data_IF_801865610362
#
_entry.id   IF_801865610362
#
_cell.length_a   1.000
_cell.length_b   1.000
_cell.length_c   1.000
_cell.angle_alpha   90.00
_cell.angle_beta   90.00
_cell.angle_gamma   90.00
#
_symmetry.space_group_name_H-M   'P 1'
#
loop_
_entity.id
_entity.type
_entity.pdbx_description
1 polymer ?
#
# COMPACT_ATOMS: atom_id res chain seq x y z
N UNK A 1 5.44 -7.91 -14.04
CA UNK A 1 4.33 -7.74 -12.63
C UNK A 1 4.91 -6.33 -12.10
N UNK A 2 3.71 -5.77 -11.64
CA UNK A 2 3.97 -4.14 -11.00
C UNK A 2 4.69 -4.65 -9.93
N UNK A 3 5.77 -4.04 -9.49
CA UNK A 3 6.81 -4.25 -8.44
C UNK A 3 6.30 -2.33 -8.12
N UNK A 4 5.82 -2.36 -6.23
CA UNK A 4 5.78 -1.58 -6.04
C UNK A 4 7.04 -1.12 -5.48
N UNK A 5 7.18 -0.07 -4.52
CA UNK A 5 8.36 -0.04 -4.07
C UNK A 5 8.28 0.65 -2.62
N UNK A 6 8.61 0.55 -1.42
CA UNK A 6 8.57 0.93 0.18
C UNK A 6 8.70 2.35 -0.14
N UNK A 7 7.62 2.83 0.49
CA UNK A 7 6.92 4.29 0.58
C UNK A 7 6.02 4.91 -0.81
N UNK A 8 6.04 3.55 -1.51
CA UNK A 8 5.14 3.82 -3.11
C UNK A 8 3.35 4.37 -2.23
N UNK A 9 2.63 5.04 -2.94
CA UNK A 9 1.14 5.21 -2.15
C UNK A 9 0.80 4.72 -3.63
N UNK A 10 -0.72 3.89 -3.00
CA UNK A 10 -1.27 2.75 -3.52
C UNK A 10 -2.87 3.41 -3.08
N UNK A 11 -3.68 2.67 -3.78
CA UNK A 11 -4.93 2.66 -3.35
C UNK A 11 -5.55 0.89 -3.61
N UNK A 12 -6.05 0.39 -2.41
CA UNK A 12 -7.03 -0.81 -3.16
C UNK A 12 -8.15 -0.34 -2.60
N UNK A 13 -9.28 -1.43 -3.76
CA UNK A 13 -11.06 -1.39 -3.60
C UNK A 13 -11.65 -1.41 -2.33
N UNK A 14 -10.81 -2.52 -1.26
CA UNK A 14 -11.55 -2.43 -0.24
C UNK A 14 -10.87 -1.49 0.95
N UNK A 15 -9.78 -1.39 0.66
CA UNK A 15 -9.16 -0.46 2.12
C UNK A 15 -8.84 0.83 2.07
N UNK A 16 -9.14 1.41 0.88
CA UNK A 16 -8.70 2.60 0.62
C UNK A 16 -7.35 3.11 0.22
N UNK A 17 -6.28 3.94 0.45
CA UNK A 17 -5.60 4.43 0.06
C UNK A 17 -4.29 4.14 1.24
N UNK A 18 -3.29 3.96 0.77
CA UNK A 18 -2.04 3.41 2.15
C UNK A 18 -0.71 3.75 1.24
N UNK A 19 0.18 3.30 2.23
CA UNK A 19 1.51 3.49 1.89
C UNK A 19 2.49 1.87 1.97
N UNK A 20 2.91 1.53 0.63
CA UNK A 20 3.66 0.16 0.65
C UNK A 20 4.90 0.42 2.03
N UNK A 21 4.93 -0.26 2.91
CA UNK A 21 5.54 -0.64 4.21
C UNK A 21 6.77 -1.45 4.08
N UNK A 22 6.54 -2.57 3.51
CA UNK A 22 7.63 -3.88 2.86
C UNK A 22 7.00 -4.46 1.14
N UNK A 23 8.15 -4.73 0.99
CA UNK A 23 7.92 -5.94 -0.80
C UNK A 23 8.90 -6.79 0.04
N UNK A 24 8.27 -8.43 -0.34
CA UNK A 24 8.75 -9.41 0.05
C UNK A 24 8.78 -10.04 -1.80
N UNK A 25 9.22 -11.54 -1.62
CA UNK A 25 9.39 -12.02 -2.66
C UNK A 25 7.70 -12.63 -3.34
N UNK A 26 6.72 -12.50 -2.62
CA UNK A 26 5.59 -13.34 -2.94
C UNK A 26 4.48 -11.84 -2.15
N UNK A 27 4.71 -10.97 -1.41
CA UNK A 27 3.92 -10.52 -1.03
C UNK A 27 4.26 -8.72 -0.43
N UNK A 28 3.22 -8.03 -0.77
CA UNK A 28 3.18 -6.50 -0.69
C UNK A 28 2.73 -6.21 0.85
N UNK A 29 3.27 -5.71 1.93
CA UNK A 29 2.91 -4.99 3.21
C UNK A 29 2.79 -3.54 2.74
N UNK A 30 1.31 -3.20 3.35
CA UNK A 30 0.48 -1.64 2.79
C UNK A 30 0.08 -1.46 4.46
N UNK A 31 0.31 -0.15 5.08
CA UNK A 31 0.15 0.49 5.68
C UNK A 31 -1.35 1.51 5.20
N UNK A 32 -2.38 0.93 5.30
CA UNK A 32 -3.29 2.12 5.00
C UNK A 32 -3.57 2.87 5.95
N UNK A 33 -3.96 4.11 5.41
CA UNK A 33 -4.31 5.16 5.89
C UNK A 33 -5.58 5.01 7.35
N UNK A 34 -6.47 4.47 7.12
CA UNK A 34 -7.59 3.79 8.03
C UNK A 34 -7.63 2.80 8.59
N UNK A 35 -6.92 1.48 8.10
CA UNK A 35 -7.33 -0.03 7.66
C UNK A 35 -6.11 -0.64 8.51
N UNK A 36 -5.26 0.49 9.20
CA UNK A 36 -4.11 -0.59 9.75
C UNK A 36 -3.10 -0.92 8.68
N UNK A 37 -2.15 -2.11 8.63
CA UNK A 37 -1.25 -2.84 8.05
C UNK A 37 -1.87 -4.02 7.75
N UNK A 38 -2.37 -4.24 6.26
CA UNK A 38 -2.15 -5.34 5.57
C UNK A 38 -1.27 -6.24 4.41
N UNK A 39 -1.49 -7.04 4.42
CA UNK A 39 -0.71 -8.38 3.59
C UNK A 39 -1.44 -8.97 2.56
N UNK A 40 -0.82 -8.52 1.29
CA UNK A 40 -1.31 -8.89 -0.31
C UNK A 40 -0.65 -9.48 -0.97
N UNK A 41 -0.65 -10.93 -1.80
CA UNK A 41 -0.06 -11.48 -2.35
C UNK A 41 -0.16 -10.74 -3.58
N UNK A 42 1.60 -10.25 -3.94
CA UNK A 42 1.51 -9.35 -5.05
C UNK A 42 1.30 -9.43 -6.44
N UNK A 43 1.08 -11.02 -6.79
CA UNK A 43 0.46 -11.50 -8.04
C UNK A 43 -1.37 -11.40 -8.17
N UNK A 44 -2.00 -11.49 -6.94
CA UNK A 44 -3.08 -11.50 -6.99
C UNK A 44 -3.86 -9.87 -6.49
N UNK A 45 -2.83 -9.08 -5.62
CA UNK A 45 -3.16 -7.48 -5.24
C UNK A 45 -4.31 -6.78 -6.35
N UNK A 46 -4.76 -6.27 -5.90
CA UNK A 46 -5.17 -5.07 -7.07
C UNK A 46 -5.08 -3.23 -6.52
N UNK A 47 -3.75 -3.44 -5.98
CA UNK A 47 -2.99 -2.47 -5.58
C UNK A 47 -2.87 -1.70 -7.00
N UNK A 48 -3.03 -0.04 -6.99
CA UNK A 48 -2.94 0.85 -8.14
C UNK A 48 -1.85 2.23 -7.53
N UNK A 49 -1.20 2.46 -7.98
CA UNK A 49 -0.41 3.65 -7.61
C UNK A 49 -1.50 4.70 -7.51
N UNK A 50 -1.19 5.38 -6.23
CA UNK A 50 -1.87 6.87 -6.24
C UNK A 50 -0.61 8.15 -6.52
N UNK A 51 -1.22 9.06 -6.58
CA UNK A 51 -0.52 10.48 -6.25
C UNK A 51 -0.64 11.21 -5.22
N UNK A 52 -1.86 10.79 -4.54
CA UNK A 52 -2.37 11.51 -3.52
C UNK A 52 -1.10 11.16 -1.83
N UNK A 53 -1.38 11.98 -1.35
CA UNK A 53 -0.06 12.50 -0.41
C UNK A 53 -0.82 11.60 1.07
N UNK A 54 0.20 11.69 1.78
CA UNK A 54 -0.15 10.43 2.69
C UNK A 54 -0.59 11.92 3.85
N UNK A 55 -1.84 11.72 4.46
CA UNK A 55 -2.43 12.39 5.41
C UNK A 55 -1.60 13.32 6.71
N UNK A 56 -1.82 14.62 6.56
CA UNK A 56 -1.26 15.26 7.45
C UNK A 56 -0.92 14.99 8.73
N UNK A 57 -2.15 13.88 9.55
CA UNK A 57 -2.12 13.51 10.44
C UNK A 57 -1.33 11.93 10.90
N UNK A 58 -0.98 11.27 10.14
CA UNK A 58 -0.25 9.64 9.75
C UNK A 58 1.64 9.62 10.05
N UNK A 59 1.82 10.96 9.63
CA UNK A 59 3.16 10.91 9.49
C UNK A 59 3.40 10.75 11.22
N UNK A 60 3.72 9.97 11.54
CA UNK A 60 4.82 9.15 12.83
C UNK A 60 6.06 9.40 12.67
#
# INVERSE_FOLDING_TARGET
>A
MKRFEVGARVVEPTYGLGSVVAVEDAYTRVQFDEHGVKKFLTSMSKLVPSSEPVPAGLRA
#
